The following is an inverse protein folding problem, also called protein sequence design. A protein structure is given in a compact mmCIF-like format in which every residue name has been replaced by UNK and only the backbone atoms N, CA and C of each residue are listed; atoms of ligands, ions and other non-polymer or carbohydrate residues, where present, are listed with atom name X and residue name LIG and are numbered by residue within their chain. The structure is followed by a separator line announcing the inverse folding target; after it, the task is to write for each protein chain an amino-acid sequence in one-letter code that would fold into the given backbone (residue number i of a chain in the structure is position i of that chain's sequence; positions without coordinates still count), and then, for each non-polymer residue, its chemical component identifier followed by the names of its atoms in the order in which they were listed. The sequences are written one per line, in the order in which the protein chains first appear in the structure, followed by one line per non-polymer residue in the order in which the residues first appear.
data_IF_431977078372
#
_entry.id   IF_431977078372
#
_cell.length_a   1.000
_cell.length_b   1.000
_cell.length_c   1.000
_cell.angle_alpha   90.00
_cell.angle_beta   90.00
_cell.angle_gamma   90.00
#
_symmetry.space_group_name_H-M   'P 1'
#
loop_
_entity.id
_entity.type
_entity.pdbx_description
1 polymer ?
#
# COMPACT_ATOMS: atom_id res chain seq x y z
N UNK A 1 -3.82 21.71 12.21
CA UNK A 1 -4.45 21.13 11.17
C UNK A 1 -3.39 21.22 10.09
N UNK A 2 -2.39 19.94 9.35
CA UNK A 2 -1.65 20.32 8.39
C UNK A 2 -1.86 20.61 6.75
N UNK A 3 -1.87 21.44 5.95
CA UNK A 3 -2.59 21.63 5.22
C UNK A 3 -1.46 20.63 3.90
N UNK A 4 -2.41 20.44 2.93
CA UNK A 4 -1.51 19.62 1.50
C UNK A 4 -0.37 20.22 0.74
N UNK A 5 0.62 19.84 0.34
CA UNK A 5 1.88 20.85 0.01
C UNK A 5 1.26 20.38 -1.88
N UNK A 6 0.85 21.47 -2.28
CA UNK A 6 0.43 21.55 -4.16
C UNK A 6 2.43 21.17 -4.53
N UNK A 7 2.02 20.46 -5.65
CA UNK A 7 3.09 20.00 -6.45
C UNK A 7 3.84 18.39 -5.93
N UNK A 8 3.43 18.27 -4.53
CA UNK A 8 3.80 16.86 -4.07
C UNK A 8 3.11 15.71 -5.03
N UNK A 9 4.02 14.25 -4.60
CA UNK A 9 3.12 13.22 -4.85
C UNK A 9 1.81 13.29 -3.84
N UNK A 10 1.40 12.01 -4.22
CA UNK A 10 0.36 11.24 -3.48
C UNK A 10 0.89 10.00 -2.86
N UNK A 11 0.74 9.51 -1.69
CA UNK A 11 0.70 7.97 -1.31
C UNK A 11 -0.60 7.41 -1.17
N UNK A 12 -0.80 6.08 -1.05
CA UNK A 12 -1.63 5.91 -0.66
C UNK A 12 -1.67 3.95 -0.47
N UNK A 13 -2.41 3.36 0.65
CA UNK A 13 -2.05 2.57 0.83
C UNK A 13 -3.65 1.74 1.40
N UNK A 14 -3.80 0.90 0.69
CA UNK A 14 -5.33 0.06 1.01
C UNK A 14 -5.48 -0.92 1.01
N UNK A 15 -5.90 -1.66 2.52
CA UNK A 15 -6.05 -2.89 2.88
C UNK A 15 -7.54 -3.15 3.38
N UNK A 16 -7.89 -4.39 2.59
CA UNK A 16 -9.32 -4.88 2.60
C UNK A 16 -9.43 -6.18 4.27
N UNK A 17 -9.96 -6.02 4.93
CA UNK A 17 -10.24 -7.31 5.60
C UNK A 17 -11.26 -8.33 4.85
N UNK A 18 -11.76 -8.16 3.62
CA UNK A 18 -12.32 -8.87 3.28
C UNK A 18 -11.70 -10.09 2.60
N UNK A 19 -10.32 -9.96 2.74
CA UNK A 19 -9.56 -11.27 1.76
C UNK A 19 -9.16 -12.24 3.14
N UNK A 20 -8.83 -12.10 4.48
CA UNK A 20 -8.52 -13.19 5.31
C UNK A 20 -7.36 -13.36 5.06
N UNK A 21 -6.44 -12.51 5.19
CA UNK A 21 -5.02 -12.24 5.09
C UNK A 21 -4.50 -10.92 5.63
N UNK A 22 -3.16 -11.16 6.36
CA UNK A 22 -2.71 -9.80 6.63
C UNK A 22 -1.33 -9.12 5.44
N UNK A 23 -1.05 -8.35 5.47
CA UNK A 23 -0.13 -7.76 4.80
C UNK A 23 1.14 -8.71 4.95
N UNK A 24 2.51 -9.73 4.09
CA UNK A 24 3.21 -10.13 3.99
C UNK A 24 4.13 -9.12 4.75
N UNK A 25 4.74 -9.80 5.67
CA UNK A 25 5.90 -9.33 6.22
C UNK A 25 6.93 -9.10 5.14
N UNK A 26 8.03 -7.67 4.84
CA UNK A 26 8.72 -7.86 3.92
C UNK A 26 9.98 -7.16 4.79
N UNK A 27 10.96 -7.99 4.28
CA UNK A 27 12.75 -8.02 4.10
C UNK A 27 13.14 -7.56 3.21
N UNK A 28 13.63 -5.99 3.62
CA UNK A 28 14.82 -5.68 2.65
C UNK A 28 15.97 -5.93 3.02
N UNK A 29 17.53 -6.02 2.44
CA UNK A 29 18.54 -6.37 2.65
C UNK A 29 19.07 -5.18 1.49
N UNK A 30 20.31 -4.89 1.34
CA UNK A 30 21.43 -4.26 0.55
C UNK A 30 22.68 -4.65 0.65
N UNK A 31 23.48 -4.67 -0.60
CA UNK A 31 24.78 -4.86 -0.38
C UNK A 31 25.74 -4.28 -1.59
N UNK A 32 27.48 -4.52 -1.69
CA UNK A 32 28.08 -3.73 -2.70
C UNK A 32 28.78 -4.87 -2.97
N UNK A 33 29.02 -4.96 -4.25
CA UNK A 33 29.88 -5.71 -4.77
C UNK A 33 30.51 -5.42 -5.95
N UNK A 34 31.88 -6.04 -6.54
CA UNK A 34 32.44 -5.72 -7.99
C UNK A 34 32.51 -6.71 -8.63
N UNK A 35 32.30 -6.53 -9.86
CA UNK A 35 32.03 -7.26 -11.31
C UNK A 35 33.89 -7.48 -11.58
N UNK A 36 34.79 -8.52 -11.53
CA UNK A 36 35.86 -8.73 -11.53
C UNK A 36 36.30 -9.43 -12.90
N UNK A 37 37.12 -8.48 -13.49
CA UNK A 37 37.06 -9.88 -15.45
C UNK A 37 37.14 -8.65 -15.93
N UNK A 38 37.13 -8.93 -17.09
CA UNK A 38 37.35 -8.05 -18.96
C UNK A 38 38.15 -7.28 -18.83
N UNK A 39 38.12 -6.91 -20.20
CA UNK A 39 38.81 -5.88 -20.64
C UNK A 39 38.71 -4.52 -19.85
N UNK A 40 37.84 -4.20 -18.95
CA UNK A 40 37.42 -3.14 -18.64
C UNK A 40 37.46 -2.91 -17.37
N UNK A 41 38.22 -3.41 -16.33
CA UNK A 41 38.81 -3.67 -14.68
C UNK A 41 37.54 -3.87 -14.13
N UNK A 42 37.75 -3.78 -12.99
CA UNK A 42 36.97 -4.28 -11.76
C UNK A 42 35.50 -3.21 -11.81
N UNK A 43 34.18 -3.81 -11.77
CA UNK A 43 32.78 -2.78 -11.89
C UNK A 43 32.03 -2.82 -11.05
N UNK A 44 31.86 -1.57 -9.95
CA UNK A 44 31.46 -1.62 -8.85
C UNK A 44 30.23 -1.82 -8.90
N UNK A 45 29.04 -2.78 -7.78
CA UNK A 45 27.86 -2.50 -8.24
C UNK A 45 26.65 -2.81 -6.87
N UNK A 46 26.00 -2.33 -6.78
CA UNK A 46 24.99 -2.05 -5.96
C UNK A 46 23.65 -2.94 -6.10
N UNK A 47 23.45 -3.99 -4.77
CA UNK A 47 22.20 -4.93 -4.37
C UNK A 47 21.59 -4.31 -3.85
N UNK A 48 20.20 -4.47 -4.43
CA UNK A 48 19.14 -4.74 -3.26
C UNK A 48 18.32 -5.87 -3.22
N UNK A 49 17.85 -6.66 -2.22
CA UNK A 49 16.62 -7.57 -2.06
C UNK A 49 15.55 -7.14 -1.29
N UNK A 50 14.68 -7.82 -1.86
CA UNK A 50 13.02 -7.36 -1.11
C UNK A 50 12.40 -8.97 -1.13
N UNK A 51 12.50 -9.81 0.14
CA UNK A 51 11.89 -10.93 0.47
C UNK A 51 10.21 -10.49 1.00
N UNK A 52 9.48 -11.23 0.07
CA UNK A 52 8.22 -10.88 0.68
C UNK A 52 7.56 -12.58 1.67
N UNK A 53 7.64 -12.34 2.60
CA UNK A 53 7.03 -14.05 3.46
C UNK A 53 5.65 -14.10 3.17
N UNK A 54 5.53 -15.57 3.61
CA UNK A 54 3.41 -15.32 3.30
C UNK A 54 2.88 -14.61 4.10
N UNK A 55 1.73 -14.17 3.39
CA UNK A 55 0.84 -13.57 4.39
C UNK A 55 0.33 -14.18 4.92
N UNK A 56 -0.11 -14.04 6.03
CA UNK A 56 -0.35 -14.39 7.43
C UNK A 56 -2.50 -14.89 7.46
N UNK A 57 -2.76 -15.95 7.36
CA UNK A 57 -4.28 -15.86 7.60
C UNK A 57 -4.63 -14.98 8.83
N UNK A 58 -5.76 -14.47 8.70
CA UNK A 58 -6.79 -13.64 9.50
C UNK A 58 -8.20 -14.00 9.73
N UNK A 59 -8.81 -13.31 10.16
CA UNK A 59 -10.34 -13.45 9.74
C UNK A 59 -11.13 -12.46 9.20
N UNK A 60 -11.51 -13.30 8.29
CA UNK A 60 -12.67 -12.19 7.34
C UNK A 60 -13.39 -11.66 8.15
N UNK A 61 -12.82 -9.75 7.66
CA UNK A 61 -13.68 -8.81 8.78
C UNK A 61 -14.33 -7.41 7.29
N UNK A 62 -15.29 -6.91 7.41
CA UNK A 62 -16.04 -6.00 7.16
C UNK A 62 -15.26 -4.69 7.25
N UNK A 63 -14.20 -4.61 6.80
CA UNK A 63 -13.34 -3.42 7.24
C UNK A 63 -12.51 -3.06 5.85
N UNK A 64 -12.20 -1.60 6.00
CA UNK A 64 -11.03 -1.25 5.34
C UNK A 64 -10.56 -0.14 6.17
N UNK A 65 -8.86 -0.83 6.39
CA UNK A 65 -7.96 0.33 6.46
C UNK A 65 -7.02 1.01 5.15
N UNK A 66 -7.19 2.67 5.44
CA UNK A 66 -6.76 3.43 4.11
C UNK A 66 -5.97 4.43 4.74
N UNK A 67 -4.34 4.61 4.30
CA UNK A 67 -3.39 5.39 5.17
C UNK A 67 -3.33 6.04 3.88
N UNK A 68 -3.63 7.56 4.04
CA UNK A 68 -3.27 8.14 2.25
C UNK A 68 -2.16 9.25 3.00
N UNK A 69 -1.45 10.18 2.62
CA UNK A 69 -0.55 11.48 2.42
C UNK A 69 -1.05 12.25 1.27
N UNK A 70 -1.88 13.39 0.80
CA UNK A 70 -1.29 14.17 -0.28
C UNK A 70 -2.37 14.05 -0.93
N UNK A 71 -3.45 12.40 -0.68
CA UNK A 71 -4.55 12.12 -1.68
C UNK A 71 -5.92 12.64 -0.87
N UNK A 72 -6.90 13.45 -2.10
CA UNK A 72 -8.01 14.01 -1.58
C UNK A 72 -9.14 13.64 -1.84
N UNK A 73 -9.19 12.02 -2.90
CA UNK A 73 -10.81 11.51 -2.85
C UNK A 73 -9.65 10.36 -3.52
N UNK A 74 -10.72 8.67 -3.27
CA UNK A 74 -10.52 7.47 -3.26
C UNK A 74 -11.87 6.66 -3.51
N UNK A 75 -11.42 6.28 -4.42
CA UNK A 75 -13.00 4.92 -5.09
C UNK A 75 -12.57 3.50 -5.16
N UNK A 76 -13.26 3.38 -4.24
CA UNK A 76 -12.95 1.60 -4.05
C UNK A 76 -14.06 0.83 -4.70
N UNK A 77 -13.79 0.06 -5.01
CA UNK A 77 -15.01 -0.72 -5.26
C UNK A 77 -15.10 -2.41 -4.30
N UNK A 78 -16.12 -2.26 -4.00
CA UNK A 78 -16.17 -3.13 -2.60
C UNK A 78 -16.46 -4.78 -3.24
N UNK A 79 -17.17 -4.95 -3.96
CA UNK A 79 -16.99 -6.36 -4.35
C UNK A 79 -15.29 -6.74 -4.98
N UNK A 80 -14.99 -5.92 -5.42
CA UNK A 80 -13.28 -6.47 -5.58
C UNK A 80 -12.60 -6.55 -4.11
N UNK A 81 -12.85 -5.58 -3.36
CA UNK A 81 -12.65 -5.60 -1.91
C UNK A 81 -12.96 -6.93 -1.44
N UNK A 82 -14.22 -7.13 -1.26
CA UNK A 82 -14.70 -8.41 -0.84
C UNK A 82 -15.63 -7.77 0.69
N UNK A 83 -15.87 -6.72 0.44
CA UNK A 83 -16.28 -6.00 1.56
C UNK A 83 -17.96 -5.56 1.41
N UNK A 84 -18.61 -5.43 2.34
CA UNK A 84 -19.99 -5.15 1.79
C UNK A 84 -19.86 -3.34 1.92
N UNK A 85 -21.64 -2.59 1.87
CA UNK A 85 -21.62 -0.94 1.89
C UNK A 85 -21.94 -1.12 2.77
N UNK A 86 -21.91 -1.61 4.12
CA UNK A 86 -21.96 -1.33 6.03
C UNK A 86 -20.42 -1.39 6.53
N UNK A 87 -19.30 -1.49 5.29
CA UNK A 87 -17.96 -1.87 5.55
C UNK A 87 -17.01 -0.60 6.59
N UNK A 88 -16.91 -0.83 7.51
CA UNK A 88 -16.17 0.19 8.71
C UNK A 88 -14.79 0.84 7.44
N UNK A 89 -14.90 2.30 7.86
CA UNK A 89 -13.58 2.63 7.48
C UNK A 89 -12.82 3.48 8.49
N UNK A 90 -11.86 2.84 8.43
CA UNK A 90 -10.38 2.78 9.43
C UNK A 90 -9.36 3.77 8.60
N UNK A 91 -9.49 5.08 8.92
CA UNK A 91 -8.49 6.20 7.80
C UNK A 91 -7.55 6.98 8.59
N UNK A 92 -6.41 6.61 8.42
CA UNK A 92 -5.19 7.34 8.22
C UNK A 92 -4.96 8.93 6.95
N UNK A 93 -5.28 10.08 7.58
CA UNK A 93 -5.01 10.59 6.36
C UNK A 93 -4.52 12.00 6.51
N UNK A 94 -3.65 12.83 6.19
CA UNK A 94 -3.17 13.86 6.66
C UNK A 94 -4.07 15.43 6.37
N UNK A 95 -5.21 14.67 5.64
CA UNK A 95 -5.91 16.21 5.41
C UNK A 95 -7.82 15.41 5.23
N UNK A 96 -8.18 16.54 4.97
CA UNK A 96 -9.82 15.75 4.21
C UNK A 96 -9.59 14.87 3.58
N UNK A 97 -10.11 13.73 3.39
CA UNK A 97 -10.00 12.87 2.61
C UNK A 97 -11.80 12.11 2.15
N UNK A 98 -12.25 12.42 0.76
CA UNK A 98 -13.84 11.86 0.51
C UNK A 98 -13.60 9.79 -0.21
N UNK A 99 -13.66 9.49 0.27
CA UNK A 99 -13.79 7.83 0.28
C UNK A 99 -15.22 7.76 -0.26
N UNK A 100 -15.35 6.88 -1.93
CA UNK A 100 -16.28 6.84 -2.60
C UNK A 100 -16.52 5.14 -2.57
N UNK A 101 -17.38 4.62 -2.24
CA UNK A 101 -17.75 3.00 -2.26
C UNK A 101 -18.58 2.56 -3.75
N UNK A 102 -17.89 2.42 -4.77
CA UNK A 102 -17.79 2.08 -5.57
C UNK A 102 -19.03 0.54 -5.22
N UNK A 103 -19.92 0.65 -5.95
CA UNK A 103 -21.38 -0.44 -6.38
C UNK A 103 -22.01 -0.31 -4.91
N UNK A 104 -22.22 0.48 -4.21
CA UNK A 104 -23.27 0.85 -3.31
C UNK A 104 -24.17 2.06 -3.91
N UNK A 105 -25.30 1.85 -3.32
CA UNK A 105 -26.47 2.91 -3.67
C UNK A 105 -26.11 4.23 -2.75
N UNK A 106 -26.12 5.17 -3.41
CA UNK A 106 -25.51 6.24 -2.81
C UNK A 106 -24.95 7.20 -1.81
N UNK A 107 -23.69 6.09 -2.26
CA UNK A 107 -22.21 6.16 -1.40
C UNK A 107 -21.24 6.04 -2.54
#
# INVERSE_FOLDING_TARGET
MRVRRAGALGTIDVRSGGFGRADAAVRRSSGRGALAGGRLGSRPFDTRATIWDCALRRPVADVLRIKTRNVASVRVDVRRARVTCGVRLVVDSDGPLTVRLAGCPGR
#
